data_IF_927011477413
#
_entry.id   IF_927011477413
#
_cell.length_a   1.000
_cell.length_b   1.000
_cell.length_c   1.000
_cell.angle_alpha   90.00
_cell.angle_beta   90.00
_cell.angle_gamma   90.00
#
_symmetry.space_group_name_H-M   'P 1'
#
loop_
_entity.id
_entity.type
_entity.pdbx_description
1 polymer ?
#
# COMPACT_ATOMS: atom_id res chain seq x y z
N UNK A 1 -35.36 -0.38 25.21
CA UNK A 1 -34.15 -1.12 24.04
C UNK A 1 -33.41 0.17 23.16
N UNK A 2 -33.06 1.20 23.20
CA UNK A 2 -31.56 1.72 23.00
C UNK A 2 -30.54 1.54 24.17
N UNK A 3 -30.54 1.36 25.51
CA UNK A 3 -29.54 0.14 25.77
C UNK A 3 -29.35 -0.69 25.59
N UNK A 4 -30.49 -1.43 25.12
CA UNK A 4 -30.07 -2.99 25.04
C UNK A 4 -28.87 -3.12 23.56
N UNK A 5 -28.89 -2.44 22.63
CA UNK A 5 -28.74 -2.17 21.38
C UNK A 5 -27.17 -2.02 21.77
N UNK A 6 -26.87 -0.48 22.52
CA UNK A 6 -25.57 -0.32 22.98
C UNK A 6 -24.67 -1.27 23.60
N UNK A 7 -25.34 -1.99 24.61
CA UNK A 7 -24.40 -2.97 25.49
C UNK A 7 -24.68 -4.25 24.71
N UNK A 8 -24.93 -4.61 24.10
CA UNK A 8 -25.76 -6.56 24.00
C UNK A 8 -24.99 -6.20 22.11
N UNK A 9 -25.71 -5.87 21.77
CA UNK A 9 -25.16 -5.70 20.03
C UNK A 9 -24.18 -5.48 19.45
N UNK A 10 -23.75 -4.17 20.24
CA UNK A 10 -22.57 -3.00 19.92
C UNK A 10 -21.09 -3.83 20.52
N UNK A 11 -21.46 -4.46 20.97
CA UNK A 11 -19.99 -5.69 22.31
C UNK A 11 -20.17 -6.76 21.39
N UNK A 12 -21.11 -7.38 20.83
CA UNK A 12 -20.79 -8.73 19.94
C UNK A 12 -20.57 -8.34 18.52
N UNK A 13 -21.27 -7.56 17.99
CA UNK A 13 -21.04 -7.05 16.91
C UNK A 13 -19.26 -6.65 16.62
N UNK A 14 -19.12 -6.06 17.94
CA UNK A 14 -17.59 -5.82 18.15
C UNK A 14 -16.11 -7.15 18.06
N UNK A 15 -16.43 -8.05 18.67
CA UNK A 15 -15.94 -9.05 18.69
C UNK A 15 -16.05 -10.08 17.98
N UNK A 16 -16.83 -9.97 16.73
CA UNK A 16 -17.08 -10.67 15.38
C UNK A 16 -16.24 -9.86 14.83
N UNK A 17 -16.04 -8.64 14.85
CA UNK A 17 -15.86 -7.57 13.72
C UNK A 17 -14.45 -7.81 13.78
N UNK A 18 -13.99 -7.30 14.84
CA UNK A 18 -12.45 -7.14 14.70
C UNK A 18 -11.53 -8.55 14.30
N UNK A 19 -11.75 -9.60 14.79
CA UNK A 19 -10.82 -10.68 13.95
C UNK A 19 -10.87 -10.89 12.68
N UNK A 20 -12.11 -10.46 12.12
CA UNK A 20 -12.20 -10.49 10.80
C UNK A 20 -11.53 -9.52 9.94
N UNK A 21 -11.37 -7.89 11.07
CA UNK A 21 -11.00 -6.57 10.15
C UNK A 21 -8.93 -6.91 10.63
N UNK A 22 -8.97 -7.13 11.27
CA UNK A 22 -7.22 -7.82 11.27
C UNK A 22 -6.94 -8.78 10.73
N UNK A 23 -7.68 -9.90 10.21
CA UNK A 23 -7.62 -10.06 9.20
C UNK A 23 -7.19 -10.33 7.70
N UNK A 24 -8.32 -9.12 7.68
CA UNK A 24 -8.03 -8.50 6.21
C UNK A 24 -6.82 -7.26 6.13
N UNK A 25 -6.58 -6.48 7.62
CA UNK A 25 -5.41 -5.38 7.29
C UNK A 25 -4.07 -6.17 7.05
N UNK A 26 -4.01 -7.40 7.86
CA UNK A 26 -2.57 -8.01 7.64
C UNK A 26 -2.61 -8.54 6.13
N UNK A 27 -3.32 -9.10 5.30
CA UNK A 27 -3.87 -9.03 4.28
C UNK A 27 -3.00 -8.13 3.47
N UNK A 28 -3.89 -7.12 3.59
CA UNK A 28 -3.54 -5.70 2.86
C UNK A 28 -2.63 -5.26 3.20
N UNK A 29 -2.03 -5.46 4.44
CA UNK A 29 -0.10 -4.52 4.41
C UNK A 29 0.41 -5.62 4.14
N UNK A 30 0.34 -7.02 4.08
CA UNK A 30 1.41 -8.09 3.27
C UNK A 30 1.58 -7.98 1.88
N UNK A 31 0.23 -7.39 1.03
CA UNK A 31 -0.17 -7.28 -0.40
C UNK A 31 0.34 -6.11 -0.77
N UNK A 32 0.50 -4.99 0.15
CA UNK A 32 1.01 -3.70 -0.54
C UNK A 32 2.19 -3.47 -0.42
N UNK A 33 3.01 -4.09 0.99
CA UNK A 33 4.60 -4.45 1.02
C UNK A 33 5.20 -4.96 0.08
N UNK A 34 4.45 -5.81 -0.21
CA UNK A 34 5.31 -7.37 -1.28
C UNK A 34 4.96 -6.73 -3.00
N UNK A 35 3.86 -6.13 -3.06
CA UNK A 35 3.55 -4.98 -4.43
C UNK A 35 4.65 -4.00 -4.31
N UNK A 36 5.01 -2.99 -3.60
CA UNK A 36 5.53 -2.13 -3.59
C UNK A 36 7.04 -2.20 -3.53
N UNK A 37 7.43 -3.21 -2.94
CA UNK A 37 8.75 -3.95 -3.03
C UNK A 37 9.14 -4.32 -3.85
N UNK A 38 8.49 -5.38 -4.71
CA UNK A 38 8.47 -6.41 -6.05
C UNK A 38 8.56 -4.83 -6.79
N UNK A 39 7.77 -3.87 -7.18
CA UNK A 39 7.77 -2.52 -8.39
C UNK A 39 9.17 -2.16 -8.19
N UNK A 40 9.58 -1.61 -7.22
CA UNK A 40 10.58 -0.64 -7.13
C UNK A 40 11.93 -1.69 -7.51
N UNK A 41 12.45 -2.81 -6.76
CA UNK A 41 12.81 -3.78 -7.57
C UNK A 41 13.04 -4.11 -9.30
N UNK A 42 11.77 -3.71 -10.08
CA UNK A 42 11.85 -3.84 -11.43
C UNK A 42 11.92 -2.51 -11.78
N UNK A 43 11.51 -1.71 -11.36
CA UNK A 43 11.67 -0.23 -12.44
C UNK A 43 13.04 0.27 -11.97
N UNK A 44 14.38 -0.13 -11.07
CA UNK A 44 15.52 -0.28 -10.89
C UNK A 44 16.06 -0.99 -11.74
N UNK A 45 15.97 -2.43 -11.90
CA UNK A 45 16.18 -3.15 -12.58
C UNK A 45 16.51 -2.48 -14.22
N UNK A 46 15.15 -2.42 -14.62
CA UNK A 46 15.27 -1.66 -16.12
C UNK A 46 16.31 -0.50 -16.55
N UNK A 47 16.18 0.76 -15.27
CA UNK A 47 16.51 1.64 -15.56
C UNK A 47 18.19 1.14 -15.28
N UNK A 48 18.59 0.25 -14.39
CA UNK A 48 19.76 0.03 -14.59
C UNK A 48 20.55 -0.43 -16.02
N UNK A 49 19.82 -1.27 -16.94
CA UNK A 49 19.85 -2.16 -17.83
C UNK A 49 19.73 -1.32 -19.22
N UNK A 50 18.97 0.00 -18.77
CA UNK A 50 19.14 0.79 -19.78
C UNK A 50 20.26 1.90 -19.81
N UNK A 51 20.62 2.34 -18.66
CA UNK A 51 22.00 3.13 -18.26
C UNK A 51 23.07 2.86 -18.82
N UNK A 52 23.17 1.04 -18.71
CA UNK A 52 24.55 0.08 -19.32
C UNK A 52 24.25 0.23 -20.65
N UNK A 53 23.44 0.21 -21.18
CA UNK A 53 22.92 0.29 -22.86
C UNK A 53 23.44 1.24 -23.55
N UNK A 54 23.40 2.24 -22.85
CA UNK A 54 22.85 4.22 -23.72
C UNK A 54 24.15 4.80 -22.93
N UNK A 55 24.86 4.35 -22.41
CA UNK A 55 26.35 5.32 -21.10
C UNK A 55 26.08 6.44 -20.84
N UNK A 56 24.78 7.08 -21.31
CA UNK A 56 24.17 8.05 -20.40
C UNK A 56 23.00 8.30 -19.16
N UNK A 57 24.01 7.91 -18.46
CA UNK A 57 23.15 7.84 -16.76
C UNK A 57 22.55 8.65 -16.63
N UNK A 58 22.64 10.19 -16.63
CA UNK A 58 21.96 11.42 -15.90
C UNK A 58 20.44 11.28 -16.59
N UNK A 59 20.33 11.14 -17.97
CA UNK A 59 18.90 11.18 -18.03
C UNK A 59 18.11 10.09 -17.40
N UNK A 60 19.31 8.72 -17.56
CA UNK A 60 18.11 7.54 -17.63
C UNK A 60 17.55 7.81 -15.93
N UNK A 61 18.82 7.74 -14.98
CA UNK A 61 18.28 8.11 -13.61
C UNK A 61 17.06 8.95 -13.51
N UNK A 62 17.30 10.17 -14.38
CA UNK A 62 15.76 11.14 -13.74
C UNK A 62 14.68 10.58 -14.57
N UNK A 63 14.60 9.89 -15.44
CA UNK A 63 13.12 8.94 -16.09
C UNK A 63 12.89 7.77 -14.55
N UNK A 64 13.98 7.20 -14.24
CA UNK A 64 13.61 6.34 -13.38
C UNK A 64 12.96 7.34 -12.00
N UNK A 65 13.72 8.43 -11.22
CA UNK A 65 13.44 8.97 -10.38
C UNK A 65 11.95 9.51 -10.55
N UNK A 66 11.21 9.50 -11.91
CA UNK A 66 9.94 10.45 -12.00
C UNK A 66 9.20 9.00 -11.82
N UNK A 67 9.29 8.22 -12.44
CA UNK A 67 8.25 6.57 -12.07
C UNK A 67 8.63 6.54 -10.66
N UNK A 68 9.57 6.36 -10.46
CA UNK A 68 9.50 6.63 -8.56
C UNK A 68 8.79 7.11 -8.06
N UNK A 69 8.57 8.60 -8.40
CA UNK A 69 7.92 9.66 -7.42
C UNK A 69 6.64 9.12 -7.70
N UNK A 70 6.02 9.12 -9.10
CA UNK A 70 4.40 8.40 -9.68
C UNK A 70 4.27 7.52 -8.68
N UNK A 71 5.30 5.98 -8.34
CA UNK A 71 4.86 5.27 -7.26
C UNK A 71 4.45 5.69 -6.05
N UNK A 72 5.11 6.38 -5.43
CA UNK A 72 5.14 6.82 -4.16
C UNK A 72 3.80 7.56 -4.16
N UNK A 73 3.07 8.54 -5.09
CA UNK A 73 1.78 9.04 -5.61
C UNK A 73 0.77 8.00 -4.94
N UNK A 74 1.04 6.82 -5.87
CA UNK A 74 0.42 5.66 -5.70
C UNK A 74 0.14 5.20 -4.29
N UNK A 75 1.16 4.78 -3.40
CA UNK A 75 1.12 4.30 -2.26
C UNK A 75 0.63 4.97 -1.58
N UNK A 76 0.88 6.72 -1.48
CA UNK A 76 0.13 7.30 -0.64
C UNK A 76 -1.71 7.89 -0.58
N UNK A 77 -1.82 7.41 -2.15
CA UNK A 77 -3.17 7.67 -2.31
C UNK A 77 -3.95 6.08 -2.12
N UNK A 78 -3.35 4.87 -2.13
CA UNK A 78 -3.55 3.80 -1.32
C UNK A 78 -3.60 4.12 0.08
N UNK A 79 -2.57 4.32 1.14
CA UNK A 79 -2.25 4.67 2.69
C UNK A 79 -3.73 5.76 3.33
N UNK A 80 -3.64 6.86 1.98
CA UNK A 80 -5.19 7.58 2.81
C UNK A 80 -6.81 6.91 2.43
N UNK A 81 -6.92 5.69 1.07
CA UNK A 81 -7.68 4.90 1.35
C UNK A 81 -8.22 4.15 2.28
N UNK A 82 -6.29 3.51 2.75
CA UNK A 82 -6.60 2.51 3.90
C UNK A 82 -7.12 3.47 5.15
N UNK A 83 -6.42 4.84 5.16
CA UNK A 83 -6.89 5.42 6.90
C UNK A 83 -8.24 5.75 6.91
N UNK A 84 -8.97 5.78 5.49
CA UNK A 84 -10.29 6.71 5.59
C UNK A 84 -11.42 4.91 5.90
N UNK A 85 -11.05 3.86 5.70
CA UNK A 85 -11.61 3.02 6.20
C UNK A 85 -11.57 1.95 8.02
N UNK A 86 -10.39 2.62 8.41
CA UNK A 86 -9.66 2.92 10.03
C UNK A 86 -10.16 3.12 10.55
N UNK A 87 -10.37 5.09 10.10
CA UNK A 87 -11.27 5.85 10.84
C UNK A 87 -12.68 5.86 10.58
#
# INVERSE_FOLDING_TARGET
YLQTFWHVIFFQALKVATPSLSNTFISLFKETSLASVVTIAEVFRIAQQKANASYDFLPIYLEAALIYWLFCLVLEAVQKRVEKILN
#
